data_IF_531077467851
#
_entry.id   IF_531077467851
#
_cell.length_a   1.000
_cell.length_b   1.000
_cell.length_c   1.000
_cell.angle_alpha   90.00
_cell.angle_beta   90.00
_cell.angle_gamma   90.00
#
_symmetry.space_group_name_H-M   'P 1'
#
loop_
_entity.id
_entity.type
_entity.pdbx_description
1 polymer ?
#
# COMPACT_ATOMS: atom_id res chain seq x y z
N UNK A 1 -3.46 -3.23 17.64
CA UNK A 1 -3.44 -3.56 16.24
C UNK A 1 -1.74 -4.39 16.22
N UNK A 2 -1.96 -5.72 15.65
CA UNK A 2 -0.86 -6.18 15.54
C UNK A 2 -0.04 -5.70 14.82
N UNK A 3 1.49 -5.74 14.51
CA UNK A 3 2.80 -5.71 14.09
C UNK A 3 1.68 -5.61 12.45
N UNK A 4 1.60 -6.64 11.83
CA UNK A 4 1.13 -6.85 10.28
C UNK A 4 0.14 -5.12 9.63
N UNK A 5 -0.99 -5.26 11.32
CA UNK A 5 -1.95 -4.23 10.56
C UNK A 5 -1.26 -2.28 10.91
N UNK A 6 0.06 -2.36 11.65
CA UNK A 6 0.67 -0.73 11.73
C UNK A 6 1.46 -0.72 10.41
N UNK A 7 2.15 -1.81 10.20
CA UNK A 7 2.94 -2.48 9.06
C UNK A 7 2.49 -1.75 7.75
N UNK A 8 0.96 -2.11 7.41
CA UNK A 8 0.83 -1.71 6.15
C UNK A 8 -0.15 -0.61 6.39
N UNK A 9 -1.09 -0.03 7.80
CA UNK A 9 -1.21 1.64 7.84
C UNK A 9 -0.20 2.19 7.88
N UNK A 10 1.12 2.12 7.60
CA UNK A 10 2.27 2.60 7.68
C UNK A 10 2.46 2.85 6.51
N UNK A 11 2.84 1.99 5.80
CA UNK A 11 2.83 2.10 4.65
C UNK A 11 1.44 2.76 3.32
N UNK A 12 -0.15 2.71 3.94
CA UNK A 12 -0.85 3.30 3.80
C UNK A 12 -1.23 4.88 3.49
N UNK A 13 -0.70 5.28 4.98
CA UNK A 13 -0.56 6.75 5.17
C UNK A 13 0.35 7.14 4.53
N UNK A 14 1.46 6.57 3.97
CA UNK A 14 2.58 7.42 3.72
C UNK A 14 2.53 7.19 1.99
N UNK A 15 1.82 6.00 1.39
CA UNK A 15 1.59 6.29 0.34
C UNK A 15 0.17 7.27 -0.30
N UNK A 16 -0.64 7.66 0.87
CA UNK A 16 -1.50 8.40 0.71
C UNK A 16 -0.99 9.61 0.69
N UNK A 17 0.16 9.98 1.62
CA UNK A 17 0.86 11.32 1.76
C UNK A 17 1.74 11.33 0.24
N UNK A 18 2.29 10.65 -0.11
CA UNK A 18 3.60 10.69 -1.53
C UNK A 18 2.07 11.10 -2.50
N UNK A 19 1.32 10.06 -2.83
CA UNK A 19 0.43 10.70 -3.46
C UNK A 19 -0.47 12.24 -3.21
N UNK A 20 -0.67 12.92 -2.65
CA UNK A 20 -1.51 14.11 -2.29
C UNK A 20 0.06 15.14 -2.11
N UNK A 21 1.30 14.18 -2.04
CA UNK A 21 2.56 15.56 -2.29
C UNK A 21 2.63 15.45 -3.49
N UNK A 22 2.48 14.47 -4.72
CA UNK A 22 2.84 15.21 -5.55
C UNK A 22 2.06 15.72 -6.84
N UNK A 23 0.50 15.39 -5.96
CA UNK A 23 -0.70 16.08 -6.87
C UNK A 23 -0.74 17.74 -6.54
N UNK A 24 -0.77 18.23 -5.05
CA UNK A 24 -0.30 19.41 -4.43
C UNK A 24 0.65 20.49 -4.62
N UNK A 25 2.04 19.64 -5.28
CA UNK A 25 2.93 20.28 -4.98
C UNK A 25 3.68 20.17 -6.66
N UNK A 26 3.32 21.22 -7.86
CA UNK A 26 3.55 20.88 -9.15
C UNK A 26 5.43 20.71 -9.43
N UNK A 27 5.58 21.01 -8.53
CA UNK A 27 7.28 21.47 -8.91
C UNK A 27 7.92 20.07 -8.56
N UNK A 28 7.10 19.14 -8.01
CA UNK A 28 7.82 18.07 -7.56
C UNK A 28 7.84 17.12 -8.70
N UNK A 29 6.46 16.69 -9.80
CA UNK A 29 5.99 16.38 -10.75
C UNK A 29 7.34 16.85 -12.11
N UNK A 30 7.56 18.43 -11.75
CA UNK A 30 8.87 18.81 -12.95
C UNK A 30 10.28 18.22 -12.72
N UNK A 31 10.01 18.24 -11.19
CA UNK A 31 11.66 17.57 -10.53
C UNK A 31 11.76 15.88 -10.86
N UNK A 32 10.85 15.35 -11.48
CA UNK A 32 10.63 14.05 -11.59
C UNK A 32 10.91 14.11 -13.35
N UNK A 33 10.71 15.34 -13.98
CA UNK A 33 10.83 15.18 -15.66
C UNK A 33 9.36 14.27 -16.16
N UNK A 34 8.31 14.03 -15.52
CA UNK A 34 7.25 13.25 -15.46
C UNK A 34 5.80 14.41 -15.72
N UNK A 35 6.21 15.33 -16.66
CA UNK A 35 4.90 16.18 -17.02
C UNK A 35 4.07 15.81 -18.13
N UNK A 36 3.29 14.64 -17.11
CA UNK A 36 2.37 13.23 -18.93
C UNK A 36 1.22 13.11 -18.16
N UNK A 37 -0.03 13.26 -18.79
CA UNK A 37 -1.26 12.89 -18.72
C UNK A 37 -1.26 11.52 -17.81
N UNK A 38 -0.56 10.52 -18.47
CA UNK A 38 -0.91 9.32 -17.53
C UNK A 38 0.12 9.29 -16.46
N UNK A 39 1.30 10.05 -15.72
CA UNK A 39 1.69 10.19 -14.44
C UNK A 39 0.86 10.08 -13.43
N UNK A 40 0.08 11.76 -13.95
CA UNK A 40 -1.46 11.98 -12.72
C UNK A 40 -2.11 10.87 -12.73
N UNK A 41 -2.72 10.35 -14.09
CA UNK A 41 -3.59 9.13 -13.82
C UNK A 41 -3.46 8.11 -13.04
N UNK A 42 -2.01 7.42 -12.94
CA UNK A 42 -1.47 7.00 -12.26
C UNK A 42 -1.07 7.23 -10.41
N UNK A 43 -0.98 8.23 -10.68
CA UNK A 43 -0.72 9.05 -8.80
C UNK A 43 -1.87 8.81 -8.68
N UNK A 44 -3.19 9.19 -9.00
CA UNK A 44 -4.56 9.09 -8.49
C UNK A 44 -4.68 7.64 -8.54
N UNK A 45 -4.52 6.90 -9.17
CA UNK A 45 -4.33 5.56 -9.24
C UNK A 45 -4.01 4.97 -7.83
N UNK A 46 -2.37 4.73 -7.77
CA UNK A 46 -2.00 4.76 -6.44
C UNK A 46 -2.51 5.43 -5.26
N UNK A 47 -3.30 6.72 -5.15
CA UNK A 47 -3.79 7.13 -3.83
C UNK A 47 -4.91 6.33 -3.74
N UNK A 48 -6.16 5.66 -4.45
CA UNK A 48 -7.12 4.96 -4.43
C UNK A 48 -6.62 3.74 -4.05
N UNK A 49 -5.44 2.73 -4.28
CA UNK A 49 -4.82 1.87 -4.01
C UNK A 49 -4.32 2.02 -2.54
N UNK A 50 -3.59 3.07 -2.18
CA UNK A 50 -3.10 3.49 -1.05
C UNK A 50 -4.58 3.71 0.27
N UNK A 51 -5.85 3.77 -0.42
CA UNK A 51 -6.95 3.91 0.35
C UNK A 51 -7.17 2.69 1.00
N UNK A 52 -7.50 1.29 -0.47
CA UNK A 52 -7.53 0.19 -0.04
C UNK A 52 -6.27 -0.45 0.66
N UNK A 53 -5.30 -0.33 0.64
CA UNK A 53 -4.28 -0.60 1.43
C UNK A 53 -4.45 -0.57 2.83
N UNK A 54 -5.34 0.69 3.58
CA UNK A 54 -5.58 1.11 4.37
C UNK A 54 -7.12 0.80 5.12
N UNK A 55 -7.62 0.16 4.33
CA UNK A 55 -8.74 -0.50 4.47
C UNK A 55 -8.38 -2.00 4.83
N UNK A 56 -7.76 -2.86 4.12
CA UNK A 56 -7.04 -3.74 4.69
C UNK A 56 -6.19 -3.55 5.61
N UNK A 57 -5.62 -2.51 6.02
CA UNK A 57 -4.64 -2.64 7.31
C UNK A 57 -6.02 -3.18 8.81
N UNK A 58 -7.32 -2.44 8.62
CA UNK A 58 -8.01 -2.83 9.79
C UNK A 58 -8.83 -3.74 9.64
N UNK A 59 -9.02 -3.91 8.19
CA UNK A 59 -9.91 -5.65 8.04
C UNK A 59 -9.00 -6.56 8.92
N UNK A 60 -7.45 -6.61 8.75
CA UNK A 60 -6.69 -7.62 8.84
C UNK A 60 -6.59 -8.16 9.92
N UNK A 61 -7.11 -7.22 11.12
CA UNK A 61 -7.56 -7.78 12.28
C UNK A 61 -8.81 -8.59 12.58
N UNK A 62 -9.19 -8.30 12.02
CA UNK A 62 -10.60 -9.30 11.79
C UNK A 62 -10.31 -10.99 11.06
N UNK A 63 -10.01 -10.40 10.02
CA UNK A 63 -9.93 -11.33 8.80
C UNK A 63 -8.45 -11.44 8.37
N UNK A 64 -7.35 -11.60 8.57
CA UNK A 64 -6.09 -11.57 8.52
C UNK A 64 -5.63 -12.12 6.62
N UNK A 65 -6.31 -13.24 6.02
CA UNK A 65 -6.83 -14.04 5.04
C UNK A 65 -7.02 -12.33 4.45
N UNK A 66 -8.08 -11.79 4.25
CA UNK A 66 -8.76 -10.92 3.54
C UNK A 66 -7.77 -9.48 3.17
N UNK A 67 -7.74 -9.23 4.87
CA UNK A 67 -6.43 -8.05 4.78
C UNK A 67 -5.70 -8.28 4.58
N UNK A 68 -4.91 -8.86 4.53
CA UNK A 68 -3.47 -9.42 4.07
C UNK A 68 -2.97 -9.72 2.69
N UNK A 69 -4.38 -10.08 2.31
CA UNK A 69 -4.38 -10.20 0.22
C UNK A 69 -4.88 -8.86 -0.19
N UNK A 70 -5.67 -8.05 0.77
CA UNK A 70 -6.04 -6.31 0.14
C UNK A 70 -4.47 -5.38 0.29
N UNK A 71 -3.59 -5.69 1.43
CA UNK A 71 -2.58 -5.10 1.83
C UNK A 71 -1.67 -5.36 0.29
N UNK A 72 -1.58 -7.25 -0.05
CA UNK A 72 -0.57 -7.20 -1.21
C UNK A 72 -0.89 -6.60 -2.86
N UNK A 73 -1.90 -6.82 -2.63
CA UNK A 73 -2.75 -6.46 -4.10
C UNK A 73 -2.44 -4.39 -4.18
N UNK A 74 -2.56 -4.67 -3.52
CA UNK A 74 -2.52 -2.93 -3.06
C UNK A 74 -1.10 -2.23 -3.20
N UNK A 75 0.11 -3.05 -2.82
CA UNK A 75 1.03 -3.19 -3.18
C UNK A 75 1.36 -3.30 -4.38
N UNK A 76 0.87 -4.25 -4.76
CA UNK A 76 1.21 -4.89 -6.42
C UNK A 76 0.96 -3.21 -7.42
N UNK A 77 -0.08 -2.88 -7.25
CA UNK A 77 -0.62 -1.95 -8.31
C UNK A 77 -0.21 -0.36 -7.79
N UNK A 78 0.72 -0.52 -6.59
CA UNK A 78 1.39 0.70 -6.12
C UNK A 78 2.72 0.71 -6.98
N UNK A 79 3.23 -0.68 -7.36
CA UNK A 79 3.94 -0.69 -7.88
C UNK A 79 4.34 -0.19 -9.47
N UNK A 80 3.28 0.25 -9.81
CA UNK A 80 3.04 0.58 -11.11
C UNK A 80 2.68 1.96 -11.45
N UNK A 81 2.95 2.27 -10.12
CA UNK A 81 3.05 3.72 -10.21
C UNK A 81 5.05 4.34 -10.09
N UNK A 82 5.11 4.82 -10.94
CA UNK A 82 6.21 5.07 -11.71
C UNK A 82 7.40 5.43 -10.34
N UNK A 83 6.86 6.10 -9.66
CA UNK A 83 7.73 6.98 -8.86
C UNK A 83 8.22 6.36 -7.33
N UNK A 84 9.74 6.42 -7.17
CA UNK A 84 10.64 5.64 -6.17
C UNK A 84 10.45 6.73 -4.98
N UNK A 85 9.33 7.48 -4.84
CA UNK A 85 8.86 7.37 -3.92
C UNK A 85 7.75 6.58 -3.72
N UNK A 86 6.99 5.47 -4.21
CA UNK A 86 6.59 5.33 -3.59
C UNK A 86 6.85 3.50 -3.41
N UNK A 87 8.41 3.39 -3.35
CA UNK A 87 9.08 2.32 -2.76
C UNK A 87 9.04 2.00 -1.36
N UNK A 88 8.96 3.03 -0.22
CA UNK A 88 9.06 2.90 0.98
C UNK A 88 7.43 2.30 1.61
N UNK A 89 6.25 3.22 0.80
CA UNK A 89 4.99 2.68 1.30
C UNK A 89 4.66 0.63 0.26
N UNK A 90 5.20 0.51 -0.77
CA UNK A 90 5.67 -0.52 -1.42
C UNK A 90 5.83 -1.86 -0.57
N UNK A 91 7.16 -1.23 -0.18
CA UNK A 91 7.48 -2.45 0.98
C UNK A 91 7.16 -2.79 2.30
N UNK A 92 6.45 -1.65 2.86
CA UNK A 92 5.80 -1.72 3.92
C UNK A 92 4.55 -2.27 3.81
N UNK A 93 3.44 -2.45 2.89
CA UNK A 93 2.41 -2.56 2.30
C UNK A 93 2.60 -4.17 2.36
N UNK A 94 3.77 -4.36 1.36
CA UNK A 94 3.57 -5.91 1.05
C UNK A 94 4.50 -6.45 2.44
N UNK A 95 5.12 -6.54 3.18
CA UNK A 95 5.77 -6.51 4.48
C UNK A 95 4.73 -7.00 5.35
N UNK A 96 3.91 -5.88 5.35
CA UNK A 96 2.49 -6.00 6.42
C UNK A 96 1.34 -7.23 5.84
N UNK A 97 1.55 -7.54 4.64
CA UNK A 97 -0.17 -8.02 4.07
C UNK A 97 0.98 -9.55 4.01
N UNK A 98 2.24 -9.75 3.48
CA UNK A 98 2.62 -11.25 4.02
C UNK A 98 3.02 -11.74 5.13
N UNK A 99 2.96 -10.75 5.92
CA UNK A 99 2.88 -11.64 7.40
C UNK A 99 2.00 -11.49 7.91
N UNK A 100 0.55 -10.93 7.88
CA UNK A 100 -0.94 -11.22 7.30
C UNK A 100 -0.98 -12.75 7.31
N UNK A 101 -0.60 -12.95 6.16
CA UNK A 101 -0.91 -14.36 5.58
C UNK A 101 -0.74 -15.62 5.89
N UNK A 102 0.88 -15.69 6.40
CA UNK A 102 1.82 -16.44 6.75
C UNK A 102 1.12 -16.82 8.43
N UNK A 103 0.88 -15.60 9.15
CA UNK A 103 0.16 -15.79 10.68
C UNK A 103 -0.80 -16.37 10.54
N UNK A 104 -1.83 -16.50 9.39
CA UNK A 104 -2.93 -16.80 9.22
C UNK A 104 -2.61 -18.51 8.78
N UNK A 105 -1.98 -19.03 7.85
CA UNK A 105 -1.78 -20.55 7.43
C UNK A 105 -1.63 -21.39 8.29
N UNK A 106 -0.42 -20.34 9.27
CA UNK A 106 0.37 -21.12 10.94
C UNK A 106 -0.75 -21.17 11.68
N UNK A 107 -2.15 -20.55 12.00
CA UNK A 107 -2.81 -20.34 12.43
C UNK A 107 -3.56 -21.64 12.45
N UNK A 108 -4.08 -21.84 11.27
CA UNK A 108 -5.09 -22.80 10.75
C UNK A 108 -4.15 -24.09 10.69
N UNK A 109 -2.64 -24.31 10.06
CA UNK A 109 -2.11 -25.62 10.69
C UNK A 109 -2.48 -26.31 12.29
N UNK A 110 -2.37 -25.97 12.65
CA UNK A 110 -2.36 -25.71 14.57
C UNK A 110 -4.10 -26.57 14.69
N UNK A 111 -5.17 -25.96 14.00
CA UNK A 111 -6.08 -26.81 14.26
C UNK A 111 -6.32 -27.85 13.30
N UNK A 112 -5.55 -28.22 12.81
CA UNK A 112 -5.65 -29.64 12.18
C UNK A 112 -4.77 -30.84 12.94
#
# INVERSE_FOLDING_TARGET
MKVEGLLGFLGAALGIGFSLMVLVIPDISQALEEESFFFYMLTIGSLVLSGVGLAGSFVVSHKPRLGGAMMVAAAIGCTMSISIMFLLPIVLLAVGGLIALINYEEAVSVEE
#
